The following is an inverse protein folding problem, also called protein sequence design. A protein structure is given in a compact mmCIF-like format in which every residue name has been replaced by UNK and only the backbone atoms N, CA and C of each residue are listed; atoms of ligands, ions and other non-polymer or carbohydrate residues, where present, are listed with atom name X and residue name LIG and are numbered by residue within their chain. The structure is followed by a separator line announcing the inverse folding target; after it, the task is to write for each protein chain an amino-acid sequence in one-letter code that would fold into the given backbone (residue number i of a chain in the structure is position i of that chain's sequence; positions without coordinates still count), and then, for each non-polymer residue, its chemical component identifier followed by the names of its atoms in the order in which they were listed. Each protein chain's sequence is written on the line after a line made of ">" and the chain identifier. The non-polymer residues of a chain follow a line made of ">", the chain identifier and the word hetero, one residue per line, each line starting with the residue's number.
data_IF_957427502318
#
_entry.id   IF_957427502318
#
_cell.length_a   1.000
_cell.length_b   1.000
_cell.length_c   1.000
_cell.angle_alpha   90.00
_cell.angle_beta   90.00
_cell.angle_gamma   90.00
#
_symmetry.space_group_name_H-M   'P 1'
#
loop_
_entity.id
_entity.type
_entity.pdbx_description
1 polymer ?
#
# COMPACT_ATOMS: atom_id res chain seq x y z
N UNK A 1 43.01 -10.57 -24.32
CA UNK A 1 41.44 -10.43 -24.50
C UNK A 1 40.69 -10.32 -23.34
N UNK A 2 40.57 -9.38 -23.02
CA UNK A 2 39.66 -9.09 -21.24
C UNK A 2 38.18 -8.48 -22.15
N UNK A 3 37.83 -9.28 -21.80
CA UNK A 3 35.72 -9.09 -22.18
C UNK A 3 35.07 -9.06 -20.85
N UNK A 4 35.48 -7.99 -19.98
CA UNK A 4 34.64 -7.69 -18.80
C UNK A 4 33.45 -7.55 -19.22
N UNK A 5 32.48 -8.10 -19.59
CA UNK A 5 30.67 -8.00 -19.89
C UNK A 5 30.06 -7.49 -18.32
N UNK A 6 30.36 -6.04 -18.16
CA UNK A 6 29.19 -5.53 -17.56
C UNK A 6 28.14 -6.21 -16.62
N UNK A 7 28.51 -6.40 -15.22
CA UNK A 7 27.14 -6.79 -14.29
C UNK A 7 25.88 -6.04 -14.51
N UNK A 8 24.99 -5.94 -15.53
CA UNK A 8 23.64 -5.51 -16.02
C UNK A 8 23.41 -4.71 -14.18
N UNK A 9 23.42 -3.81 -14.20
CA UNK A 9 22.78 -3.29 -12.77
C UNK A 9 21.61 -3.41 -12.91
N UNK A 10 21.08 -4.04 -11.66
CA UNK A 10 19.83 -4.21 -11.56
C UNK A 10 19.32 -2.83 -10.60
N UNK A 11 19.20 -1.97 -11.14
CA UNK A 11 18.55 -1.10 -11.01
C UNK A 11 17.31 -1.38 -10.15
N UNK A 12 16.78 -1.18 -8.94
CA UNK A 12 15.58 -1.86 -8.58
C UNK A 12 14.41 -0.42 -9.31
N UNK A 13 13.48 -1.16 -9.85
CA UNK A 13 12.49 -0.51 -10.33
C UNK A 13 12.21 -0.04 -9.44
N UNK A 14 11.10 1.26 -9.20
CA UNK A 14 10.36 2.20 -8.34
C UNK A 14 9.10 1.38 -7.85
N UNK A 15 9.58 0.57 -6.92
CA UNK A 15 8.44 -0.76 -6.52
C UNK A 15 7.27 0.17 -5.42
N UNK A 16 6.54 -0.02 -5.41
CA UNK A 16 5.39 0.41 -5.11
C UNK A 16 5.24 -0.06 -3.23
N UNK A 17 5.29 0.62 -2.39
CA UNK A 17 6.04 0.44 -1.23
C UNK A 17 4.83 -1.11 -0.73
N UNK A 18 5.27 -1.92 -0.08
CA UNK A 18 4.42 -2.81 0.27
C UNK A 18 3.10 -3.08 1.35
N UNK A 19 2.01 -3.47 0.99
CA UNK A 19 0.79 -3.30 1.20
C UNK A 19 1.31 -2.53 3.16
N UNK A 20 0.16 -1.74 3.87
CA UNK A 20 0.33 -1.62 5.30
C UNK A 20 -0.15 -3.18 5.83
N UNK A 21 0.91 -3.42 6.91
CA UNK A 21 0.47 -4.56 7.97
C UNK A 21 -0.57 -4.38 8.30
N UNK A 22 -1.86 -5.58 8.22
CA UNK A 22 -2.78 -5.20 8.39
C UNK A 22 -3.51 -6.28 9.73
N UNK A 23 -2.34 -7.01 10.21
CA UNK A 23 -2.31 -8.19 11.10
C UNK A 23 -1.49 -8.42 12.00
N UNK A 24 -1.30 -8.07 13.35
CA UNK A 24 -0.12 -8.04 14.13
C UNK A 24 -0.26 -9.54 15.11
N UNK A 25 0.29 -10.20 15.28
CA UNK A 25 -0.07 -11.58 16.52
C UNK A 25 0.08 -10.80 17.56
N UNK A 26 1.41 -10.15 17.75
CA UNK A 26 1.93 -10.31 18.78
C UNK A 26 0.82 -8.50 19.81
N UNK A 27 0.22 -8.02 18.78
CA UNK A 27 -0.57 -6.97 19.47
C UNK A 27 -1.86 -7.41 19.86
N UNK A 28 -2.14 -6.93 21.08
CA UNK A 28 -3.35 -7.41 21.82
C UNK A 28 -4.55 -6.77 20.69
N UNK A 29 -5.87 -7.36 20.90
CA UNK A 29 -7.03 -6.87 20.00
C UNK A 29 -8.26 -6.36 20.51
N UNK A 30 -8.71 -5.81 20.30
CA UNK A 30 -10.08 -4.82 21.09
C UNK A 30 -11.28 -4.69 20.11
N UNK A 31 -12.12 -5.06 20.56
CA UNK A 31 -13.47 -4.80 20.15
C UNK A 31 -14.55 -4.12 21.05
N UNK A 32 -14.84 -2.51 20.80
CA UNK A 32 -15.50 -1.53 21.42
C UNK A 32 -16.67 -1.15 20.69
N UNK A 33 -17.55 -0.78 21.37
CA UNK A 33 -19.25 -0.34 20.63
C UNK A 33 -18.60 0.74 19.13
N UNK A 34 -17.39 1.74 19.90
CA UNK A 34 -17.05 2.10 18.82
C UNK A 34 -16.24 1.87 17.59
N UNK A 35 -15.37 0.66 17.62
CA UNK A 35 -14.51 0.27 16.37
C UNK A 35 -15.89 -0.21 15.61
N UNK A 36 -16.76 -1.20 16.60
CA UNK A 36 -18.21 -1.31 15.88
C UNK A 36 -18.82 -0.63 14.88
N UNK A 37 -19.25 0.38 15.60
CA UNK A 37 -20.11 1.12 14.63
C UNK A 37 -18.82 2.45 13.72
N UNK A 38 -17.54 2.38 13.81
CA UNK A 38 -16.69 2.98 12.48
C UNK A 38 -16.88 1.98 11.52
N UNK A 39 -17.27 0.24 11.90
CA UNK A 39 -16.95 -0.61 10.80
C UNK A 39 -18.36 -0.93 10.12
N UNK A 40 -19.43 -0.77 10.97
CA UNK A 40 -20.55 -0.95 10.68
C UNK A 40 -21.68 -0.07 9.90
N UNK A 41 -21.04 0.89 10.15
CA UNK A 41 -22.28 2.08 9.88
C UNK A 41 -21.31 3.10 9.47
N UNK A 42 -19.91 3.29 9.45
CA UNK A 42 -19.38 4.61 9.03
C UNK A 42 -18.60 3.93 7.71
N UNK A 43 -17.70 2.81 7.56
CA UNK A 43 -17.16 2.24 6.94
C UNK A 43 -18.03 1.87 5.49
N UNK A 44 -19.17 1.39 6.21
CA UNK A 44 -19.84 0.36 5.05
C UNK A 44 -20.58 1.71 4.43
N UNK A 45 -21.08 3.13 4.50
CA UNK A 45 -21.45 4.23 4.18
C UNK A 45 -20.51 4.49 3.24
N UNK A 46 -19.12 4.51 3.94
CA UNK A 46 -18.27 5.66 2.76
C UNK A 46 -17.71 3.90 1.65
N UNK A 47 -17.85 2.98 1.73
CA UNK A 47 -17.33 1.75 0.91
C UNK A 47 -18.23 2.08 -0.18
N UNK A 48 -19.92 2.38 -0.38
CA UNK A 48 -20.45 2.55 -1.07
C UNK A 48 -21.47 3.80 -1.69
N UNK A 49 -20.00 4.93 -1.45
CA UNK A 49 -20.34 6.02 -2.26
C UNK A 49 -19.79 5.96 -3.45
N UNK A 50 -20.45 6.82 -4.35
CA UNK A 50 -19.98 7.23 -5.62
C UNK A 50 -18.52 7.14 -5.85
N UNK A 51 -17.75 8.29 -4.82
CA UNK A 51 -16.24 8.48 -5.06
C UNK A 51 -15.78 7.17 -4.34
N UNK A 52 -16.18 6.40 -3.89
CA UNK A 52 -15.35 5.39 -2.76
C UNK A 52 -14.07 4.18 -3.50
N UNK A 53 -14.80 4.08 -5.09
CA UNK A 53 -13.65 3.33 -6.03
C UNK A 53 -12.23 3.73 -5.84
N UNK A 54 -12.06 4.50 -6.17
CA UNK A 54 -10.18 4.47 -5.71
C UNK A 54 -9.61 4.86 -4.46
N UNK A 55 -10.60 4.41 -3.48
CA UNK A 55 -10.05 4.15 -2.10
C UNK A 55 -9.94 2.85 -1.57
N UNK A 56 -11.01 1.55 -2.58
CA UNK A 56 -11.14 0.55 -2.09
C UNK A 56 -10.02 -0.44 -2.33
N UNK A 57 -9.00 0.34 -2.56
CA UNK A 57 -7.32 -0.58 -2.82
C UNK A 57 -6.52 0.34 -2.75
N UNK A 58 -5.49 0.11 -2.41
CA UNK A 58 -3.74 0.58 -2.65
C UNK A 58 -3.61 1.48 -3.65
N UNK A 59 -3.32 2.32 -3.93
CA UNK A 59 -2.64 3.01 -4.74
C UNK A 59 -1.80 2.86 -5.65
N UNK A 60 -2.11 2.30 -6.79
CA UNK A 60 -0.92 1.75 -7.67
C UNK A 60 -0.46 2.90 -8.74
N UNK A 61 0.59 3.74 -8.17
CA UNK A 61 1.47 4.23 -8.19
C UNK A 61 2.23 4.56 -9.96
N UNK A 62 2.22 3.53 -10.32
CA UNK A 62 3.45 3.30 -11.31
C UNK A 62 1.90 3.22 -12.53
N UNK A 63 0.74 2.68 -12.48
CA UNK A 63 -0.07 2.48 -13.24
C UNK A 63 -0.70 3.91 -13.65
N UNK A 64 -0.47 4.94 -11.81
CA UNK A 64 -0.66 6.32 -12.63
C UNK A 64 -0.04 7.18 -12.72
N UNK A 65 1.38 6.94 -12.93
CA UNK A 65 2.27 7.62 -13.30
C UNK A 65 2.89 8.79 -12.22
N UNK A 66 2.83 8.42 -11.24
CA UNK A 66 3.10 8.95 -9.61
C UNK A 66 4.27 9.02 -9.52
N UNK A 67 4.90 9.67 -8.91
CA UNK A 67 6.16 9.61 -8.30
C UNK A 67 6.28 8.76 -7.22
N UNK A 68 7.26 7.77 -7.43
CA UNK A 68 7.35 6.99 -5.16
C UNK A 68 8.44 8.23 -5.09
N UNK A 69 8.50 8.47 -3.32
CA UNK A 69 9.42 8.78 -2.87
C UNK A 69 11.05 8.06 -3.29
N UNK A 70 12.17 8.67 -3.16
CA UNK A 70 13.19 8.32 -3.56
C UNK A 70 13.56 7.40 -2.67
N UNK A 71 14.89 6.45 -2.29
CA UNK A 71 14.38 5.80 -0.79
C UNK A 71 15.83 7.16 -0.68
N UNK A 72 15.57 7.09 0.98
CA UNK A 72 16.40 7.82 2.12
C UNK A 72 17.84 7.31 2.04
N UNK A 73 18.64 8.27 1.26
CA UNK A 73 20.17 7.56 1.14
C UNK A 73 20.49 7.64 3.00
#
# INVERSE_FOLDING_TARGET
>A
MGDGLEAGSSQPLPSAPPPPHIWNPSRPKRQTNQLQFLLREVLKTLWKHHFAWPFQAPVDAIKLGLPVSPPLQ
#
